data_IF_985936413773
#
_entry.id   IF_985936413773
#
_cell.length_a   1.000
_cell.length_b   1.000
_cell.length_c   1.000
_cell.angle_alpha   90.00
_cell.angle_beta   90.00
_cell.angle_gamma   90.00
#
_symmetry.space_group_name_H-M   'P 1'
#
loop_
_entity.id
_entity.type
_entity.pdbx_description
1 polymer ?
#
# COMPACT_ATOMS: atom_id res chain seq x y z
N UNK A 1 4.03 3.34 -23.51
CA UNK A 1 4.74 3.74 -21.72
C UNK A 1 4.67 3.27 -20.17
N UNK A 2 3.29 3.24 -20.33
CA UNK A 2 2.50 2.19 -18.88
C UNK A 2 3.22 0.87 -18.91
N UNK A 3 3.38 0.21 -19.63
CA UNK A 3 3.90 -1.06 -19.73
C UNK A 3 4.92 -1.81 -18.95
N UNK A 4 6.06 -0.64 -18.06
CA UNK A 4 6.78 -0.80 -17.12
C UNK A 4 7.11 0.18 -15.88
N UNK A 5 5.25 0.92 -15.69
CA UNK A 5 5.27 1.54 -14.06
C UNK A 5 5.09 0.08 -13.48
N UNK A 6 5.69 0.00 -12.25
CA UNK A 6 5.14 -1.02 -11.32
C UNK A 6 4.68 -0.88 -10.17
N UNK A 7 4.92 0.34 -9.93
CA UNK A 7 4.50 0.97 -8.57
C UNK A 7 3.03 1.09 -8.15
N UNK A 8 2.42 0.96 -9.86
CA UNK A 8 0.90 1.16 -9.40
C UNK A 8 0.81 -0.27 -10.07
N UNK A 9 -0.15 -1.20 -9.68
CA UNK A 9 -0.35 -2.50 -9.93
C UNK A 9 -1.57 -2.06 -10.86
N UNK A 10 -1.69 -2.80 -12.10
CA UNK A 10 -2.88 -3.23 -12.77
C UNK A 10 -3.83 -4.40 -12.48
N UNK A 11 -4.77 -3.90 -12.52
CA UNK A 11 -5.84 -5.62 -12.65
C UNK A 11 -6.12 -6.08 -13.80
N UNK A 12 -5.76 -4.90 -15.14
CA UNK A 12 -5.68 -5.79 -16.54
C UNK A 12 -4.41 -6.38 -17.43
N UNK A 13 -3.41 -6.63 -15.84
CA UNK A 13 -2.18 -7.23 -16.23
C UNK A 13 -2.02 -8.65 -15.40
N UNK A 14 -2.13 -9.45 -15.92
CA UNK A 14 -2.04 -11.13 -15.26
C UNK A 14 -0.79 -10.98 -13.95
N UNK A 15 0.59 -10.74 -14.65
CA UNK A 15 1.38 -10.65 -13.92
C UNK A 15 1.23 -9.75 -12.80
N UNK A 16 0.33 -8.82 -12.54
CA UNK A 16 0.49 -7.81 -11.67
C UNK A 16 -0.82 -8.37 -10.24
N UNK A 17 -1.52 -9.57 -10.87
CA UNK A 17 -2.20 -10.16 -9.83
C UNK A 17 -1.99 -10.29 -8.44
N UNK A 18 -0.66 -10.90 -8.14
CA UNK A 18 -0.64 -11.44 -7.06
C UNK A 18 -1.03 -10.15 -6.09
N UNK A 19 0.03 -8.83 -5.97
CA UNK A 19 0.23 -7.79 -5.69
C UNK A 19 -0.78 -7.13 -5.95
N UNK A 20 -2.08 -6.87 -7.13
CA UNK A 20 -3.60 -6.19 -6.92
C UNK A 20 -4.33 -6.94 -5.74
N UNK A 21 -4.43 -8.50 -5.53
CA UNK A 21 -5.39 -8.84 -4.53
C UNK A 21 -4.75 -8.58 -2.94
N UNK A 22 -3.51 -8.55 -2.60
CA UNK A 22 -2.44 -8.41 -1.73
C UNK A 22 -3.17 -6.89 -1.31
N UNK A 23 -2.70 -6.01 -2.15
CA UNK A 23 -2.78 -4.42 -1.80
C UNK A 23 -4.94 -4.35 -2.05
N UNK A 24 -5.51 -5.24 -2.47
CA UNK A 24 -6.91 -4.99 -2.36
C UNK A 24 -7.40 -5.45 -0.90
N UNK A 25 -6.65 -6.27 -0.39
CA UNK A 25 -7.05 -6.59 1.15
C UNK A 25 -7.62 -6.05 2.38
N UNK A 26 -6.80 -4.56 2.50
CA UNK A 26 -7.08 -3.54 3.38
C UNK A 26 -8.32 -3.25 3.27
N UNK A 27 -8.63 -2.65 1.95
CA UNK A 27 -10.13 -2.26 1.64
C UNK A 27 -11.30 -3.11 1.76
N UNK A 28 -11.31 -4.69 1.44
CA UNK A 28 -12.41 -5.16 1.89
C UNK A 28 -12.40 -5.43 3.35
N UNK A 29 -10.84 -5.38 4.50
CA UNK A 29 -11.09 -5.20 5.59
C UNK A 29 -12.01 -4.38 6.18
N UNK A 30 -11.82 -3.23 5.81
CA UNK A 30 -12.24 -1.89 6.63
C UNK A 30 -13.98 -1.58 5.77
N UNK A 31 -14.59 -2.41 4.73
CA UNK A 31 -15.39 -2.30 3.68
C UNK A 31 -16.55 -2.10 5.11
N UNK A 32 -16.62 -2.79 6.23
CA UNK A 32 -17.43 -3.15 7.16
C UNK A 32 -17.19 -2.61 8.45
N UNK A 33 -16.22 -1.58 8.28
CA UNK A 33 -15.76 -0.93 9.52
C UNK A 33 -15.54 0.65 9.71
N UNK A 34 -16.16 1.05 7.91
CA UNK A 34 -15.78 2.09 8.08
C UNK A 34 -17.64 3.17 7.80
N UNK A 35 -17.81 4.12 8.20
CA UNK A 35 -18.66 5.14 8.48
C UNK A 35 -18.63 6.50 8.56
N UNK A 36 -19.70 7.54 7.74
CA UNK A 36 -19.56 8.40 8.37
C UNK A 36 -18.45 9.10 7.50
N UNK A 37 -17.61 10.37 7.43
CA UNK A 37 -17.03 11.05 6.58
C UNK A 37 -15.65 10.41 6.58
N UNK A 38 -15.10 9.76 5.36
CA UNK A 38 -13.54 9.39 5.29
C UNK A 38 -12.97 9.86 4.01
N UNK A 39 -11.93 10.13 4.89
CA UNK A 39 -10.92 10.62 3.99
C UNK A 39 -9.63 9.48 3.47
N UNK A 40 -9.28 9.24 2.52
CA UNK A 40 -8.44 8.17 1.57
C UNK A 40 -6.95 9.30 1.02
N UNK A 41 -5.94 8.87 1.58
CA UNK A 41 -4.41 9.45 1.80
C UNK A 41 -3.85 8.88 0.83
N UNK A 42 -3.99 9.17 -0.96
CA UNK A 42 -2.89 8.81 -1.35
C UNK A 42 -4.01 7.55 -2.15
N UNK A 43 -4.92 7.65 -2.98
CA UNK A 43 -6.04 6.65 -3.28
C UNK A 43 -5.62 6.60 -4.85
N UNK A 44 -4.38 6.63 -5.21
CA UNK A 44 -3.85 6.12 -6.39
C UNK A 44 -4.45 5.77 -7.19
N UNK A 45 -5.28 5.25 -8.05
CA UNK A 45 -5.82 4.48 -8.94
C UNK A 45 -7.49 4.85 -8.93
N UNK A 46 -7.60 4.81 -7.42
CA UNK A 46 -9.30 4.81 -6.46
C UNK A 46 -9.45 3.09 -6.09
N UNK A 47 -8.42 2.32 -5.79
CA UNK A 47 -9.09 0.58 -6.01
C UNK A 47 -9.87 0.66 -4.99
N UNK A 48 -9.91 1.93 -4.02
CA UNK A 48 -11.05 1.58 -2.72
C UNK A 48 -12.51 2.29 -3.24
N UNK A 49 -12.09 2.85 -3.77
CA UNK A 49 -13.77 3.77 -4.33
C UNK A 49 -14.97 2.65 -4.28
N UNK A 50 -15.30 2.34 -5.52
CA UNK A 50 -16.52 1.05 -5.69
C UNK A 50 -17.05 0.72 -4.41
N UNK A 51 -15.60 0.00 -3.35
CA UNK A 51 -16.27 -0.36 -2.27
C UNK A 51 -16.47 0.24 -1.46
N UNK A 52 -15.99 1.40 -0.90
CA UNK A 52 -16.26 2.34 0.25
C UNK A 52 -16.60 3.66 -0.10
N UNK A 53 -16.76 4.24 -1.43
CA UNK A 53 -17.77 5.29 -1.34
C UNK A 53 -19.22 4.75 -1.42
N UNK A 54 -19.75 3.28 -1.03
CA UNK A 54 -21.07 4.00 -1.12
C UNK A 54 -21.47 3.45 0.63
N UNK A 55 -20.58 3.23 1.26
CA UNK A 55 -20.59 3.12 2.94
C UNK A 55 -20.26 4.00 3.67
N UNK A 56 -19.94 5.43 3.33
CA UNK A 56 -19.37 6.63 3.55
C UNK A 56 -20.76 7.33 2.88
N UNK A 57 -20.65 8.52 4.26
CA UNK A 57 -21.63 9.52 3.90
C UNK A 57 -20.78 10.68 3.23
N UNK A 58 -19.38 11.11 2.82
CA UNK A 58 -18.70 11.77 2.24
C UNK A 58 -17.49 10.95 2.23
N UNK A 59 -16.84 11.17 1.03
CA UNK A 59 -15.52 10.45 0.76
C UNK A 59 -14.65 11.06 -0.20
N UNK A 60 -13.02 11.61 0.49
CA UNK A 60 -12.56 12.69 0.28
C UNK A 60 -11.04 11.76 -0.29
N UNK A 61 -10.97 11.51 -1.41
CA UNK A 61 -9.80 10.93 -1.78
C UNK A 61 -8.44 12.12 -2.58
N UNK A 62 -7.37 11.89 -1.92
CA UNK A 62 -6.18 12.97 -1.73
C UNK A 62 -5.17 11.97 -2.69
N UNK A 63 -4.46 12.21 -3.69
CA UNK A 63 -3.37 11.82 -4.60
C UNK A 63 -2.93 13.25 -5.57
N UNK A 64 -1.56 12.66 -5.64
CA UNK A 64 -0.46 13.46 -6.68
C UNK A 64 -1.12 13.79 -7.80
N UNK A 65 -1.80 12.75 -8.59
CA UNK A 65 -3.00 12.35 -9.44
C UNK A 65 -4.05 11.34 -9.41
N UNK A 66 -4.99 12.08 -9.60
CA UNK A 66 -6.52 11.90 -9.57
C UNK A 66 -7.01 11.95 -11.00
N UNK A 67 -6.25 11.50 -12.11
CA UNK A 67 -7.33 11.18 -13.01
C UNK A 67 -8.11 9.77 -13.76
N UNK A 68 -7.13 8.91 -13.00
CA UNK A 68 -7.99 7.23 -13.07
C UNK A 68 -8.83 7.48 -12.05
N UNK A 69 -8.65 7.77 -10.83
CA UNK A 69 -9.63 7.46 -9.81
C UNK A 69 -10.82 7.87 -9.63
N UNK A 70 -10.76 9.46 -10.60
CA UNK A 70 -12.53 10.08 -11.00
C UNK A 70 -13.02 9.34 -11.77
N UNK A 71 -12.20 8.16 -12.74
CA UNK A 71 -13.17 7.74 -14.18
C UNK A 71 -13.63 6.60 -12.98
N UNK A 72 -13.24 6.09 -12.06
CA UNK A 72 -14.03 5.38 -11.33
C UNK A 72 -15.07 5.48 -10.46
N UNK A 73 -14.77 6.54 -9.87
CA UNK A 73 -16.12 7.37 -9.01
C UNK A 73 -16.77 7.79 -10.21
N UNK A 74 -17.18 7.51 -11.24
CA UNK A 74 -18.23 7.88 -12.40
C UNK A 74 -19.37 7.50 -11.64
N UNK A 75 -20.43 8.09 -10.78
CA UNK A 75 -21.74 7.74 -10.59
C UNK A 75 -21.98 7.78 -9.11
N UNK A 76 -20.30 8.25 -8.28
CA UNK A 76 -20.58 8.14 -7.13
C UNK A 76 -20.52 9.88 -6.56
N UNK A 77 -21.84 10.22 -5.96
CA UNK A 77 -21.95 12.14 -5.55
C UNK A 77 -21.59 12.30 -4.44
N UNK A 78 -21.13 11.07 -3.83
CA UNK A 78 -20.45 11.78 -2.50
C UNK A 78 -18.71 11.91 -2.42
N UNK A 79 -18.20 11.24 -3.67
CA UNK A 79 -17.03 11.63 -3.70
C UNK A 79 -16.26 12.79 -4.21
N UNK A 80 -15.26 12.96 -3.21
CA UNK A 80 -14.86 14.33 -3.93
C UNK A 80 -13.54 13.89 -4.11
N UNK A 81 -12.71 14.94 -4.86
CA UNK A 81 -11.16 14.60 -5.28
C UNK A 81 -10.31 15.98 -5.36
N UNK A 82 -9.11 15.91 -4.19
CA UNK A 82 -8.18 16.70 -4.47
C UNK A 82 -6.96 16.26 -4.90
N UNK A 83 -6.49 17.02 -5.85
CA UNK A 83 -4.98 16.35 -6.22
C UNK A 83 -4.02 17.32 -5.98
N UNK A 84 -2.72 16.69 -4.89
CA UNK A 84 -1.64 17.68 -4.37
C UNK A 84 -0.92 16.56 -3.80
N UNK A 85 -0.01 17.51 -3.55
CA UNK A 85 1.55 16.61 -3.02
C UNK A 85 1.27 16.79 -1.62
N UNK A 86 1.34 15.87 -0.69
CA UNK A 86 1.68 15.45 1.18
C UNK A 86 3.17 15.45 1.44
N UNK A 87 2.81 15.37 2.53
CA UNK A 87 2.25 16.37 3.66
C UNK A 87 2.57 18.13 3.25
N UNK A 88 2.46 18.91 3.50
CA UNK A 88 0.56 19.14 4.32
C UNK A 88 -0.38 18.45 3.82
N UNK A 89 -0.74 17.42 4.98
CA UNK A 89 -2.81 17.34 4.27
C UNK A 89 -3.65 18.39 4.38
N UNK A 90 -4.24 18.70 3.22
CA UNK A 90 -5.00 20.18 3.01
C UNK A 90 -6.55 20.16 3.28
N UNK A 91 -6.48 19.52 4.39
CA UNK A 91 -7.81 19.18 5.27
C UNK A 91 -8.19 19.29 6.32
N UNK A 92 -9.43 20.20 6.65
CA UNK A 92 -9.37 20.24 8.39
C UNK A 92 -9.07 19.55 9.43
N UNK A 93 -9.02 20.11 10.37
CA UNK A 93 -8.92 18.88 12.05
C UNK A 93 -10.53 18.58 12.41
N UNK A 94 -10.02 17.71 12.71
CA UNK A 94 -11.48 16.68 13.27
C UNK A 94 -12.16 16.59 13.06
N UNK A 95 -12.38 16.50 11.38
CA UNK A 95 -12.98 16.58 10.10
C UNK A 95 -13.51 14.75 10.20
N UNK A 96 -12.93 13.97 10.06
CA UNK A 96 -12.72 12.72 9.37
C UNK A 96 -13.02 11.55 10.11
N UNK A 97 -14.40 10.93 10.20
CA UNK A 97 -14.43 9.57 11.03
C UNK A 97 -13.47 8.67 10.97
N UNK A 98 -13.12 8.64 9.64
CA UNK A 98 -11.86 7.24 9.28
C UNK A 98 -11.30 7.95 8.34
N UNK A 99 -9.66 7.63 8.63
CA UNK A 99 -8.90 8.29 7.41
C UNK A 99 -8.01 7.16 6.88
N UNK A 100 -8.03 6.76 5.41
CA UNK A 100 -7.37 5.28 5.17
C UNK A 100 -5.73 5.76 4.61
N UNK A 101 -4.89 5.20 4.59
CA UNK A 101 -3.62 5.41 3.98
C UNK A 101 -2.67 4.12 3.77
N UNK A 102 -2.89 3.46 2.57
CA UNK A 102 -2.43 1.90 2.08
C UNK A 102 -1.02 2.51 1.10
N UNK A 103 -0.49 2.01 1.55
CA UNK A 103 0.87 2.19 0.80
C UNK A 103 1.58 3.62 0.40
N UNK A 104 1.26 4.69 1.32
CA UNK A 104 2.33 5.97 1.35
C UNK A 104 3.05 6.31 2.39
N UNK A 105 3.32 6.09 3.54
CA UNK A 105 4.11 6.68 4.43
C UNK A 105 5.27 6.10 4.02
N UNK A 106 5.57 5.00 3.51
CA UNK A 106 7.52 4.87 2.84
C UNK A 106 7.73 5.76 1.41
N UNK A 107 6.84 6.36 1.51
CA UNK A 107 7.13 7.76 0.00
C UNK A 107 7.32 9.08 0.62
N UNK A 108 7.03 8.99 2.10
CA UNK A 108 6.91 10.75 2.91
C UNK A 108 8.50 10.51 3.47
N UNK A 109 9.34 12.08 3.45
CA UNK A 109 10.40 11.91 3.83
C UNK A 109 10.05 12.17 5.40
N UNK A 110 9.22 12.99 6.02
CA UNK A 110 9.23 13.50 7.26
C UNK A 110 7.95 12.37 7.99
N UNK A 111 7.62 11.41 8.00
CA UNK A 111 6.73 10.03 8.57
C UNK A 111 6.34 10.99 10.18
N UNK A 112 6.87 11.52 10.80
CA UNK A 112 6.33 11.84 12.15
C UNK A 112 5.29 12.65 11.76
N UNK A 113 5.78 13.93 10.86
CA UNK A 113 4.37 15.37 10.86
C UNK A 113 3.48 14.35 9.51
N UNK A 114 3.75 13.64 8.86
CA UNK A 114 2.77 13.37 8.19
C UNK A 114 1.61 12.27 9.42
N UNK A 115 2.05 11.25 10.30
CA UNK A 115 1.41 10.67 10.84
C UNK A 115 0.48 11.54 11.88
N UNK A 116 1.01 12.97 12.08
CA UNK A 116 0.50 14.17 13.13
C UNK A 116 -0.78 14.45 12.23
N UNK A 117 -0.52 14.71 10.86
CA UNK A 117 -1.19 14.86 9.97
C UNK A 117 -2.60 14.36 9.82
N UNK A 118 -2.25 12.99 9.89
CA UNK A 118 -3.58 11.99 9.60
C UNK A 118 -4.32 12.38 10.85
N UNK A 119 -3.31 12.27 12.21
CA UNK A 119 -3.98 12.44 13.69
C UNK A 119 -4.80 13.46 13.78
N UNK A 120 -4.17 14.69 13.19
CA UNK A 120 -5.10 16.02 13.24
C UNK A 120 -6.36 15.95 12.47
N UNK A 121 -6.64 15.54 11.23
CA UNK A 121 -7.69 15.42 10.79
C UNK A 121 -8.61 14.28 11.30
N UNK A 122 -8.19 13.74 12.14
CA UNK A 122 -9.47 12.66 12.32
C UNK A 122 -10.06 13.30 13.36
N UNK A 123 -10.98 13.16 13.98
CA UNK A 123 -12.33 13.05 15.02
C UNK A 123 -11.81 12.74 16.04
N UNK A 124 -11.79 13.21 17.61
CA UNK A 124 -11.85 12.30 18.28
C UNK A 124 -12.43 11.22 18.51
N UNK A 125 -11.43 9.93 18.94
CA UNK A 125 -12.18 8.16 18.64
C UNK A 125 -12.31 8.29 17.26
N UNK A 126 -11.98 9.34 16.01
CA UNK A 126 -11.61 8.53 14.80
C UNK A 126 -10.40 7.83 14.74
N UNK A 127 -10.79 6.68 13.59
CA UNK A 127 -9.90 5.42 13.33
C UNK A 127 -8.54 5.33 12.19
N UNK A 128 -7.34 6.19 12.60
CA UNK A 128 -6.76 5.64 11.08
C UNK A 128 -6.53 3.58 10.47
N UNK A 129 -6.50 3.53 9.44
CA UNK A 129 -6.14 2.23 8.52
C UNK A 129 -4.89 2.75 7.74
N UNK A 130 -3.89 2.02 8.25
CA UNK A 130 -2.42 2.52 7.47
C UNK A 130 -1.84 1.26 6.94
N UNK A 131 -1.35 0.91 5.76
CA UNK A 131 -0.67 -0.23 5.25
C UNK A 131 0.58 0.50 4.56
N UNK A 132 1.83 -0.11 4.76
CA UNK A 132 3.22 -0.35 4.28
C UNK A 132 3.56 -1.74 4.12
N UNK A 133 4.74 -1.63 2.99
CA UNK A 133 5.68 -2.67 3.16
C UNK A 133 6.30 -2.91 4.69
N UNK A 134 6.73 -4.57 4.67
CA UNK A 134 7.08 -5.12 5.56
C UNK A 134 8.75 -5.42 5.16
N UNK A 135 9.42 -4.44 5.60
CA UNK A 135 11.36 -4.83 5.59
C UNK A 135 11.97 -5.81 5.84
N UNK A 136 11.48 -6.73 6.69
CA UNK A 136 11.84 -7.85 6.91
C UNK A 136 11.32 -8.84 6.08
N UNK A 137 10.15 -9.19 5.31
CA UNK A 137 9.88 -9.54 3.82
C UNK A 137 9.77 -8.87 2.51
N UNK A 138 11.02 -7.54 2.79
CA UNK A 138 11.43 -7.09 1.25
C UNK A 138 12.14 -7.95 0.92
N UNK A 139 12.00 -7.98 -0.68
CA UNK A 139 13.35 -8.72 -1.41
C UNK A 139 13.99 -8.13 -2.21
N UNK A 140 13.61 -6.75 -2.33
CA UNK A 140 14.96 -5.97 -2.93
C UNK A 140 14.58 -3.89 -2.18
N UNK A 141 15.63 -3.19 -2.05
CA UNK A 141 15.71 -2.44 -2.17
C UNK A 141 14.46 -1.86 -3.08
N UNK A 142 13.25 -1.14 -3.02
CA UNK A 142 12.24 -0.42 -3.91
C UNK A 142 13.10 1.49 -3.74
N UNK A 143 13.38 1.88 -5.63
CA UNK A 143 14.36 3.00 -5.16
C UNK A 143 13.10 4.56 -5.31
N UNK A 144 11.99 3.65 -5.12
CA UNK A 144 10.58 4.83 -4.97
C UNK A 144 10.36 4.81 -3.26
N UNK A 145 10.59 3.74 -2.58
CA UNK A 145 10.62 4.45 -1.37
C UNK A 145 11.89 4.94 -0.25
N UNK A 146 11.73 6.17 0.16
CA UNK A 146 12.03 6.43 1.06
C UNK A 146 12.83 5.72 2.63
N UNK A 147 11.84 5.31 3.19
CA UNK A 147 12.02 3.93 4.56
C UNK A 147 10.85 2.86 3.80
N UNK A 148 11.30 1.83 5.03
CA UNK A 148 10.41 0.81 5.09
C UNK A 148 10.34 0.56 6.65
N UNK A 149 9.39 -0.25 7.11
CA UNK A 149 9.19 -0.12 8.72
C UNK A 149 9.36 -2.20 9.08
N UNK A 150 9.88 -2.13 9.88
CA UNK A 150 10.15 -3.09 10.96
C UNK A 150 7.97 -2.94 11.43
N UNK A 151 8.00 -4.10 12.49
CA UNK A 151 6.46 -3.83 12.97
C UNK A 151 6.71 -3.07 14.09
N UNK A 152 7.69 -3.44 14.98
CA UNK A 152 8.11 -2.41 16.41
C UNK A 152 8.06 -1.06 16.32
N UNK A 153 9.17 -0.76 15.00
CA UNK A 153 9.12 0.80 14.53
C UNK A 153 8.21 1.66 14.19
N UNK A 154 7.46 1.05 13.38
CA UNK A 154 6.04 1.41 13.34
C UNK A 154 5.21 1.92 14.54
N UNK A 155 4.91 0.47 14.99
CA UNK A 155 3.89 0.91 16.30
C UNK A 155 4.64 1.87 17.52
N UNK A 156 6.08 2.02 17.56
CA UNK A 156 5.99 2.44 18.80
C UNK A 156 5.87 4.27 18.25
N UNK A 157 6.44 4.42 16.63
CA UNK A 157 6.33 5.56 15.92
C UNK A 157 4.93 6.18 16.17
N UNK A 158 3.87 5.68 15.53
CA UNK A 158 2.42 5.54 16.19
C UNK A 158 2.04 5.62 17.54
N UNK A 159 2.34 4.55 18.20
CA UNK A 159 2.06 5.02 19.67
C UNK A 159 2.13 6.37 20.30
N UNK A 160 3.39 7.21 20.12
CA UNK A 160 3.30 8.74 20.62
C UNK A 160 2.69 9.34 19.84
N UNK A 161 1.51 9.16 19.24
CA UNK A 161 0.58 10.19 18.52
C UNK A 161 -0.55 9.63 18.91
N UNK A 162 -0.92 8.50 18.66
CA UNK A 162 -2.56 7.78 18.81
C UNK A 162 -2.86 7.28 19.63
N UNK A 163 -3.89 7.21 20.49
CA UNK A 163 -4.10 7.45 22.02
C UNK A 163 -4.35 5.43 21.83
N UNK A 164 -4.35 4.66 20.98
CA UNK A 164 -4.63 3.02 20.74
C UNK A 164 -3.87 3.29 19.72
N UNK A 165 -3.04 1.72 19.46
CA UNK A 165 -2.52 2.00 18.52
C UNK A 165 -2.37 -0.29 18.36
N UNK A 166 -2.90 -0.83 17.34
CA UNK A 166 -3.17 -2.02 17.49
C UNK A 166 -2.48 -2.33 15.58
N UNK A 167 -1.18 -3.19 15.65
CA UNK A 167 -0.22 -3.31 14.67
C UNK A 167 -0.79 -5.07 14.18
N UNK A 168 -1.37 -4.89 12.69
CA UNK A 168 -1.85 -6.26 12.61
C UNK A 168 -0.47 -6.66 11.19
N UNK A 169 -0.85 -7.12 10.39
CA UNK A 169 -0.06 -7.66 9.17
C UNK A 169 -1.24 -8.33 7.78
N UNK A 170 -0.70 -8.09 7.17
CA UNK A 170 -1.29 -8.39 5.85
C UNK A 170 -0.34 -9.88 5.07
N UNK A 171 -0.64 -11.16 5.84
CA UNK A 171 0.25 -12.61 5.49
C UNK A 171 -0.84 -13.34 3.99
N UNK A 172 -0.62 -14.13 3.66
CA UNK A 172 -0.68 -15.08 3.35
C UNK A 172 -0.66 -16.66 2.97
N UNK A 173 -1.81 -17.37 2.84
CA UNK A 173 -2.01 -18.95 2.75
C UNK A 173 -0.82 -19.30 2.37
N UNK A 174 -0.91 -21.11 2.14
CA UNK A 174 0.21 -21.59 1.30
C UNK A 174 0.55 -21.22 -0.21
N UNK A 175 -0.94 -21.18 -0.87
CA UNK A 175 -0.43 -20.67 -2.11
C UNK A 175 0.43 -19.64 -2.38
N UNK A 176 0.17 -18.51 -1.52
CA UNK A 176 0.91 -16.91 -1.56
C UNK A 176 2.38 -17.19 -1.35
N UNK A 177 2.42 -18.10 -0.29
CA UNK A 177 3.74 -18.20 0.09
C UNK A 177 4.65 -18.93 -0.25
N UNK A 178 3.91 -19.87 -1.96
CA UNK A 178 4.49 -20.45 -2.35
C UNK A 178 4.72 -19.21 -3.56
N UNK A 179 4.21 -18.74 -4.08
CA UNK A 179 4.46 -17.37 -5.19
C UNK A 179 5.63 -16.76 -4.24
N UNK A 180 5.30 -16.52 -3.37
CA UNK A 180 6.27 -15.22 -2.21
C UNK A 180 7.93 -16.06 -2.45
N UNK A 181 7.89 -17.34 -2.30
CA UNK A 181 8.46 -18.14 -2.60
C UNK A 181 10.05 -18.14 -3.74
N UNK A 182 8.81 -18.44 -4.89
CA UNK A 182 9.47 -18.74 -6.22
C UNK A 182 10.04 -17.04 -6.25
N UNK A 183 9.20 -16.02 -6.05
CA UNK A 183 9.77 -15.14 -6.17
C UNK A 183 10.74 -14.41 -5.84
N UNK A 184 10.83 -14.90 -4.63
CA UNK A 184 12.28 -15.07 -3.73
C UNK A 184 13.72 -15.15 -4.02
N UNK A 185 13.20 -16.51 -4.80
CA UNK A 185 14.07 -17.42 -5.55
C UNK A 185 14.70 -16.52 -6.84
N UNK A 186 13.73 -16.14 -7.53
CA UNK A 186 13.83 -15.61 -8.80
C UNK A 186 14.88 -14.32 -8.85
N UNK A 187 14.19 -13.40 -7.65
CA UNK A 187 15.21 -11.76 -7.03
C UNK A 187 16.46 -12.52 -7.29
N UNK A 188 16.79 -13.32 -5.47
CA UNK A 188 18.18 -13.75 -5.40
C UNK A 188 18.54 -14.37 -6.54
N UNK A 189 18.10 -14.85 -7.85
CA UNK A 189 18.99 -15.04 -9.14
C UNK A 189 19.69 -13.80 -9.71
N UNK A 190 18.88 -12.62 -9.74
CA UNK A 190 19.30 -11.48 -10.48
C UNK A 190 20.04 -10.75 -9.36
N UNK A 191 19.45 -10.32 -8.09
CA UNK A 191 20.74 -9.96 -6.96
C UNK A 191 22.35 -10.65 -6.97
N UNK A 192 21.75 -12.06 -7.33
CA UNK A 192 23.62 -12.67 -7.06
C UNK A 192 24.45 -11.78 -8.08
N UNK A 193 24.60 -11.12 -9.10
CA UNK A 193 24.98 -10.15 -10.08
C UNK A 193 25.06 -9.25 -9.37
N UNK A 194 24.67 -8.52 -8.37
CA UNK A 194 25.03 -7.32 -8.15
C UNK A 194 26.13 -7.44 -7.08
N UNK A 195 27.68 -8.03 -7.50
CA UNK A 195 28.30 -7.61 -6.55
C UNK A 195 29.02 -6.97 -5.69
N UNK A 196 28.56 -5.31 -6.20
CA UNK A 196 29.38 -4.23 -6.08
C UNK A 196 28.33 -3.72 -4.66
N UNK A 197 27.07 -4.14 -4.66
CA UNK A 197 26.32 -3.79 -4.22
C UNK A 197 25.04 -2.29 -4.68
N UNK A 198 25.23 -2.64 -5.69
CA UNK A 198 25.08 -1.09 -6.31
C UNK A 198 23.57 -1.06 -6.09
N UNK A 199 22.41 -1.62 -6.16
CA UNK A 199 21.21 -1.80 -5.42
C UNK A 199 21.09 -0.20 -3.95
N UNK A 200 22.24 -0.60 -2.89
CA UNK A 200 22.14 0.15 -1.70
C UNK A 200 23.29 1.18 -2.34
N UNK A 201 24.05 1.52 -2.90
CA UNK A 201 25.01 2.40 -3.06
C UNK A 201 24.41 3.41 -4.14
N UNK A 202 24.16 3.16 -5.09
CA UNK A 202 23.41 3.96 -6.29
C UNK A 202 22.45 5.14 -5.58
N UNK A 203 22.49 6.48 -6.27
CA UNK A 203 21.06 6.91 -6.04
C UNK A 203 20.05 6.49 -6.19
N UNK A 204 18.76 6.97 -5.75
CA UNK A 204 17.28 6.02 -5.92
C UNK A 204 16.94 6.55 -7.45
N UNK A 205 17.01 7.63 -7.94
CA UNK A 205 17.33 7.86 -9.26
C UNK A 205 17.47 7.43 -10.63
N UNK A 206 18.99 7.16 -10.25
CA UNK A 206 19.44 6.27 -11.08
C UNK A 206 18.87 5.05 -11.27
N UNK A 207 18.25 3.89 -10.20
CA UNK A 207 17.78 3.18 -9.59
C UNK A 207 16.50 2.56 -10.39
N UNK A 208 16.07 3.84 -11.01
CA UNK A 208 13.90 3.35 -10.98
C UNK A 208 14.19 2.83 -11.78
N UNK A 209 14.77 3.36 -13.27
CA UNK A 209 14.29 2.66 -14.64
C UNK A 209 14.88 1.05 -14.64
N UNK A 210 15.93 1.31 -14.03
CA UNK A 210 16.56 -0.37 -14.07
C UNK A 210 15.74 -1.07 -13.24
N UNK A 211 15.17 -0.82 -12.09
CA UNK A 211 14.20 -1.13 -11.32
C UNK A 211 13.20 -1.79 -11.59
N UNK A 212 12.03 -1.12 -12.39
CA UNK A 212 10.70 -1.10 -12.85
C UNK A 212 10.83 -2.16 -14.15
N UNK A 213 11.99 -1.89 -15.40
CA UNK A 213 12.45 -2.92 -15.93
C UNK A 213 12.82 -4.48 -15.18
N UNK A 214 13.29 -4.84 -14.37
CA UNK A 214 13.59 -6.31 -14.03
C UNK A 214 12.58 -6.50 -13.19
N UNK A 215 11.63 -5.64 -12.30
CA UNK A 215 10.50 -5.89 -11.70
C UNK A 215 9.06 -6.77 -12.87
N UNK A 216 9.50 -5.82 -13.93
CA UNK A 216 7.92 -6.29 -15.00
C UNK A 216 8.88 -7.81 -15.87
N UNK A 217 10.32 -7.58 -15.92
CA UNK A 217 10.59 -9.13 -16.60
C UNK A 217 10.36 -10.09 -15.35
N UNK A 218 10.75 -9.93 -14.41
CA UNK A 218 10.45 -10.84 -13.62
C UNK A 218 9.08 -11.62 -12.93
N UNK A 219 8.14 -10.33 -12.96
CA UNK A 219 6.79 -10.55 -12.76
C UNK A 219 5.94 -11.28 -14.32
N UNK A 220 6.61 -10.74 -15.12
CA UNK A 220 6.16 -11.79 -16.44
C UNK A 220 6.66 -13.13 -16.77
N UNK A 221 7.96 -13.32 -16.23
CA UNK A 221 8.85 -14.93 -15.81
C UNK A 221 7.73 -15.93 -15.09
N UNK A 222 7.52 -15.22 -14.06
CA UNK A 222 6.67 -15.53 -12.67
C UNK A 222 5.41 -16.44 -13.51
N UNK A 223 4.89 -15.12 -13.90
CA UNK A 223 3.37 -15.53 -14.88
C UNK A 223 3.84 -16.39 -15.69
N UNK A 224 4.63 -16.34 -16.37
CA UNK A 224 4.40 -17.80 -17.64
C UNK A 224 5.16 -18.75 -17.11
N UNK A 225 5.39 -19.22 -15.79
CA UNK A 225 6.16 -20.64 -15.08
C UNK A 225 5.19 -20.95 -14.14
N UNK A 226 4.18 -20.31 -13.63
CA UNK A 226 3.22 -20.63 -13.25
C UNK A 226 1.95 -20.03 -12.75
N UNK A 227 1.43 -19.78 -14.44
CA UNK A 227 0.22 -19.19 -14.64
C UNK A 227 -1.15 -19.92 -13.83
N UNK A 228 -0.97 -20.78 -13.64
CA UNK A 228 -2.10 -21.55 -12.75
C UNK A 228 -2.32 -20.75 -11.68
N UNK A 229 -1.05 -20.80 -10.40
CA UNK A 229 -0.91 -19.74 -9.34
C UNK A 229 -1.05 -18.36 -9.61
N UNK A 230 -0.59 -18.06 -10.55
CA UNK A 230 -0.98 -16.50 -10.54
C UNK A 230 -2.29 -15.85 -10.79
N UNK A 231 -2.60 -16.37 -11.46
CA UNK A 231 -4.15 -16.40 -12.25
C UNK A 231 -5.01 -17.10 -11.53
N UNK A 232 -5.29 -18.22 -10.38
CA UNK A 232 -5.90 -18.59 -9.30
C UNK A 232 -5.53 -17.66 -8.13
N UNK A 233 -4.60 -16.99 -7.81
CA UNK A 233 -4.46 -16.13 -6.76
C UNK A 233 -5.65 -15.17 -6.35
N UNK A 234 -6.28 -15.26 -5.29
CA UNK A 234 -7.57 -14.29 -4.87
C UNK A 234 -6.73 -13.13 -3.48
N UNK A 235 -8.12 -12.12 -3.40
CA UNK A 235 -7.83 -11.57 -2.42
C UNK A 235 -8.06 -12.72 -0.56
N UNK A 236 -8.57 -13.09 -0.93
CA UNK A 236 -9.49 -14.72 -0.33
C UNK A 236 -8.26 -15.22 0.65
N UNK A 237 -7.19 -15.40 -0.85
CA UNK A 237 -5.87 -15.82 -0.08
C UNK A 237 -5.03 -15.04 0.79
N UNK A 238 -4.86 -13.78 1.22
CA UNK A 238 -4.79 -12.92 1.99
C UNK A 238 -5.46 -12.38 3.28
N UNK A 239 -4.79 -12.70 4.45
CA UNK A 239 -5.41 -13.01 5.68
C UNK A 239 -4.57 -11.76 6.48
N UNK A 240 -5.61 -11.03 7.35
CA UNK A 240 -5.25 -10.24 8.38
C UNK A 240 -4.75 -11.22 9.72
N UNK A 241 -3.59 -11.31 9.75
CA UNK A 241 -2.34 -12.04 10.83
C UNK A 241 -2.30 -10.65 11.98
N UNK A 242 -2.46 -11.78 13.11
CA UNK A 242 -2.41 -11.36 14.24
C UNK A 242 -0.60 -10.80 15.20
N UNK A 243 -0.04 -11.56 13.56
CA UNK A 243 2.06 -11.83 13.67
C UNK A 243 2.03 -10.82 12.13
N UNK A 244 2.20 -9.71 12.30
CA UNK A 244 2.93 -8.50 11.74
C UNK A 244 4.10 -9.29 11.70
N UNK A 245 5.33 -9.69 12.48
CA UNK A 245 6.45 -9.55 11.80
C UNK A 245 6.57 -10.45 10.88
N UNK A 246 6.11 -11.86 10.63
CA UNK A 246 5.83 -12.71 9.96
C UNK A 246 4.99 -12.58 8.35
N UNK A 247 4.22 -11.27 8.25
CA UNK A 247 3.21 -10.63 7.11
C UNK A 247 3.98 -9.58 6.20
N UNK A 248 3.48 -9.69 4.99
CA UNK A 248 4.15 -8.97 3.67
C UNK A 248 4.14 -7.88 3.74
N UNK A 249 2.70 -7.50 4.29
CA UNK A 249 2.77 -5.64 4.87
C UNK A 249 2.58 -5.87 6.34
N UNK A 250 2.74 -4.58 6.37
CA UNK A 250 2.16 -3.99 8.46
C UNK A 250 0.85 -3.16 7.62
N UNK A 251 0.45 -3.74 9.04
CA UNK A 251 -1.21 -2.88 8.85
C UNK A 251 -1.64 -2.60 10.12
N UNK A 252 -0.97 -1.63 10.17
CA UNK A 252 -1.75 -0.59 11.55
C UNK A 252 -3.21 0.12 11.56
N UNK A 253 -3.71 0.07 12.93
CA UNK A 253 -4.72 0.91 12.86
C UNK A 253 -4.43 1.38 14.63
N UNK A 254 -4.89 3.00 14.24
CA UNK A 254 -4.76 3.78 15.35
C UNK A 254 -6.11 4.47 15.38
N UNK A 255 -5.92 4.66 16.77
CA UNK A 255 -7.57 5.55 17.63
C UNK A 255 -6.99 7.09 18.00
N UNK A 256 -7.46 8.31 17.82
CA UNK A 256 -6.95 9.34 18.15
C UNK A 256 -7.34 9.87 19.19
#
# INVERSE_FOLDING_TARGET
MALFKTEVTSETIQSDNPIHQRLLKPYLYVEDKIGGVVAEIGCGDGRGIELLAPKSSRYIALDKSTAIAKKRAKGYKNVEFIETLIPPIPLADNTFDVVLCFQVIEHIVDDTLFLEELHRILKPGGKLYLTTPNIDLTLTRNPWHIREYKADELTRLSASIFKEVEMLGISGNEKVMTYYAQNKESVARITRWDILNLQHRLPSGILKVPYEIMNRLNRNKLNKQNQGLVQELSHEDYLISQDPESSLDLFLVGVK
#
